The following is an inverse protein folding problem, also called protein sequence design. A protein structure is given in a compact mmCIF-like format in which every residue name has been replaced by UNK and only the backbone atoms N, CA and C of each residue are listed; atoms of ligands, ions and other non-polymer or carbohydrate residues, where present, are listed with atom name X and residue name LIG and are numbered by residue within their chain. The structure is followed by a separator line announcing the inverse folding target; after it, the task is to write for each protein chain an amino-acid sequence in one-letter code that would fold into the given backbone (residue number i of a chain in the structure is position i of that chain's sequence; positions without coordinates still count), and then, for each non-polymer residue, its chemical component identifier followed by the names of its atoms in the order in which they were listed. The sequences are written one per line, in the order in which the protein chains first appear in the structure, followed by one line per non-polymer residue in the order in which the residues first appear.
data_IF_582443663671
#
_entry.id   IF_582443663671
#
_cell.length_a   1.000
_cell.length_b   1.000
_cell.length_c   1.000
_cell.angle_alpha   90.00
_cell.angle_beta   90.00
_cell.angle_gamma   90.00
#
_symmetry.space_group_name_H-M   'P 1'
#
loop_
_entity.id
_entity.type
_entity.pdbx_description
1 polymer ?
#
# COMPACT_ATOMS: atom_id res chain seq x y z
N UNK A 1 -10.17 -6.87 2.84
CA UNK A 1 -9.11 -5.67 2.90
C UNK A 1 -9.53 -4.77 1.87
N UNK A 2 -9.54 -3.89 2.50
CA UNK A 2 -9.07 -2.47 1.35
C UNK A 2 -7.79 -1.98 1.26
N UNK A 3 -7.38 -1.81 0.15
CA UNK A 3 -6.54 -1.62 -0.49
C UNK A 3 -6.12 -0.77 -1.46
N UNK A 4 -5.12 0.20 -1.34
CA UNK A 4 -4.65 1.16 -2.38
C UNK A 4 -3.34 0.66 -2.42
N UNK A 5 -3.06 0.56 -4.27
CA UNK A 5 -1.87 0.23 -4.63
C UNK A 5 -1.23 1.30 -5.44
N UNK A 6 -0.11 1.69 -4.84
CA UNK A 6 0.47 3.22 -5.64
C UNK A 6 0.55 2.70 -7.37
N UNK A 7 0.93 3.70 -8.48
CA UNK A 7 1.36 3.65 -9.34
C UNK A 7 2.09 3.02 -9.78
N UNK A 8 3.64 2.27 -9.32
CA UNK A 8 4.17 1.53 -9.77
C UNK A 8 4.08 -0.20 -9.32
N UNK A 9 3.23 -0.53 -9.11
CA UNK A 9 2.17 -1.55 -8.78
C UNK A 9 1.44 -2.01 -10.08
N UNK A 10 1.75 -2.89 -10.93
CA UNK A 10 0.95 -3.24 -11.69
C UNK A 10 -0.21 -3.38 -11.16
N UNK A 11 -1.36 -2.81 -11.92
CA UNK A 11 -3.03 -3.39 -11.73
C UNK A 11 -3.54 -4.72 -12.71
N UNK A 12 -2.99 -4.90 -13.43
CA UNK A 12 -3.38 -6.14 -14.15
C UNK A 12 -2.37 -7.18 -13.65
N UNK A 13 -1.19 -7.05 -13.09
CA UNK A 13 -0.26 -8.19 -12.43
C UNK A 13 -0.49 -8.46 -11.44
N UNK A 14 -1.02 -7.45 -10.61
CA UNK A 14 -1.01 -7.59 -8.72
C UNK A 14 -3.08 -7.29 -8.36
N UNK A 15 -3.18 -6.06 -8.51
CA UNK A 15 -4.82 -5.49 -8.00
C UNK A 15 -5.43 -6.46 -8.74
N UNK A 16 -5.58 -7.19 -10.00
CA UNK A 16 -6.38 -8.12 -10.58
C UNK A 16 -6.51 -9.41 -9.24
N UNK A 17 -5.05 -10.15 -9.20
CA UNK A 17 -5.14 -10.89 -8.41
C UNK A 17 -5.80 -11.13 -6.88
N UNK A 18 -4.86 -9.72 -6.21
CA UNK A 18 -5.77 -8.97 -4.70
C UNK A 18 -7.34 -9.53 -5.20
N UNK A 19 -7.77 -8.76 -6.09
CA UNK A 19 -9.21 -8.73 -6.13
C UNK A 19 -10.00 -10.13 -6.32
N UNK A 20 -9.09 -10.74 -6.92
CA UNK A 20 -9.92 -12.46 -6.97
C UNK A 20 -9.64 -13.21 -5.68
N UNK A 21 -8.96 -12.75 -4.66
CA UNK A 21 -8.80 -13.17 -2.89
C UNK A 21 -9.93 -12.38 -2.51
N UNK A 22 -10.95 -11.47 -2.73
CA UNK A 22 -11.98 -11.31 -1.96
C UNK A 22 -11.50 -9.73 -1.54
N UNK A 23 -9.98 -9.16 -1.83
CA UNK A 23 -9.89 -7.54 -1.53
C UNK A 23 -10.44 -6.72 -2.44
N UNK A 24 -11.04 -5.50 -1.76
CA UNK A 24 -11.73 -4.24 -2.44
C UNK A 24 -10.08 -3.43 -2.40
N UNK A 25 -9.51 -3.49 -3.67
CA UNK A 25 -8.26 -2.66 -4.21
C UNK A 25 -9.12 -1.43 -5.17
N UNK A 26 -8.22 -0.59 -4.92
CA UNK A 26 -8.13 0.79 -5.68
C UNK A 26 -6.56 0.94 -6.30
N UNK A 27 -6.18 0.84 -7.46
CA UNK A 27 -4.97 1.02 -8.01
C UNK A 27 -4.61 2.21 -8.55
N UNK A 28 -4.07 2.49 -8.75
CA UNK A 28 -3.50 3.84 -9.13
C UNK A 28 -3.59 3.79 -10.69
N UNK A 29 -2.23 2.85 -10.94
CA UNK A 29 -1.91 2.95 -12.44
C UNK A 29 -3.16 2.46 -13.35
N UNK A 30 -4.16 1.84 -12.68
CA UNK A 30 -6.06 2.24 -13.47
C UNK A 30 -6.45 3.10 -13.63
N UNK A 31 -6.13 4.67 -12.85
CA UNK A 31 -7.12 5.94 -12.92
C UNK A 31 -5.86 6.73 -13.44
N UNK A 32 -6.25 7.35 -14.40
CA UNK A 32 -5.40 8.97 -15.20
C UNK A 32 -5.22 9.76 -14.33
N UNK A 33 -6.25 9.83 -13.53
CA UNK A 33 -6.96 11.23 -13.06
C UNK A 33 -5.17 11.44 -11.62
N UNK A 34 -4.89 10.30 -11.22
CA UNK A 34 -4.26 9.79 -10.55
C UNK A 34 -2.57 9.82 -10.59
N UNK A 35 -2.32 9.84 -11.59
CA UNK A 35 -0.92 10.06 -12.35
C UNK A 35 -0.68 10.98 -12.31
N UNK A 36 0.60 11.01 -11.37
CA UNK A 36 1.79 12.21 -10.99
C UNK A 36 0.90 12.82 -9.57
N UNK A 37 0.05 12.39 -9.36
CA UNK A 37 -0.27 12.75 -7.81
C UNK A 37 1.07 12.61 -6.73
N UNK A 38 0.85 13.08 -5.94
CA UNK A 38 2.13 13.11 -4.95
C UNK A 38 2.15 12.06 -3.96
N UNK A 39 3.25 11.49 -3.24
CA UNK A 39 3.27 10.83 -1.92
C UNK A 39 2.31 10.91 -1.16
N UNK A 40 2.48 12.40 -0.65
CA UNK A 40 1.38 12.67 0.75
C UNK A 40 -0.24 12.62 0.13
N UNK A 41 -0.25 13.06 -0.72
CA UNK A 41 -1.74 13.18 -1.73
C UNK A 41 -2.50 12.25 -1.81
N UNK A 42 -1.18 10.87 -1.99
CA UNK A 42 -1.82 9.82 -2.10
C UNK A 42 -2.45 9.06 -1.00
N UNK A 43 -1.66 9.36 0.52
CA UNK A 43 -1.56 8.21 1.59
C UNK A 43 -2.89 9.22 2.04
N UNK A 44 -3.23 10.49 1.86
CA UNK A 44 -4.52 10.93 2.32
C UNK A 44 -5.86 10.68 1.78
N UNK A 45 -5.37 10.37 0.27
CA UNK A 45 -6.65 9.50 -0.39
C UNK A 45 -6.92 8.32 0.47
N UNK A 46 -6.00 7.41 -0.02
CA UNK A 46 -6.05 6.15 0.69
C UNK A 46 -6.85 6.29 2.38
N UNK A 47 -6.28 7.20 3.40
CA UNK A 47 -6.29 7.45 4.66
C UNK A 47 -8.35 7.94 4.45
N UNK A 48 -8.64 8.28 3.47
CA UNK A 48 -9.94 9.08 3.80
C UNK A 48 -10.87 7.99 2.97
N UNK A 49 -10.52 6.72 2.38
CA UNK A 49 -11.10 6.06 1.97
C UNK A 49 -10.92 4.84 3.02
N UNK A 50 -10.33 4.90 3.95
CA UNK A 50 -9.70 4.16 4.69
C UNK A 50 -9.26 2.16 4.44
N UNK A 51 -8.27 2.51 3.20
CA UNK A 51 -7.56 1.38 2.61
C UNK A 51 -6.31 1.77 2.97
N UNK A 52 -5.62 0.53 3.40
CA UNK A 52 -3.98 0.32 3.12
C UNK A 52 -2.90 0.93 1.87
N UNK A 53 -2.26 1.75 2.10
CA UNK A 53 -1.74 1.76 1.05
C UNK A 53 -0.41 0.80 0.83
N UNK A 54 0.02 0.66 -0.71
CA UNK A 54 0.81 -0.33 -0.60
C UNK A 54 2.07 0.59 -1.89
N UNK A 55 3.25 0.62 -1.60
CA UNK A 55 3.50 1.37 -2.18
C UNK A 55 5.71 0.54 -2.38
N UNK A 56 6.42 1.06 -3.33
CA UNK A 56 7.70 0.75 -3.29
C UNK A 56 8.65 1.69 -2.79
N UNK A 57 8.25 2.96 -2.69
CA UNK A 57 8.77 3.92 -2.55
C UNK A 57 9.74 4.06 -1.29
N UNK A 58 10.64 3.62 -0.59
CA UNK A 58 11.76 3.22 0.58
C UNK A 58 11.73 5.26 0.87
N UNK A 59 12.06 5.75 0.11
CA UNK A 59 12.49 7.09 0.17
C UNK A 59 12.17 8.07 0.66
N UNK A 60 10.97 8.21 0.13
CA UNK A 60 9.61 9.40 0.49
C UNK A 60 8.63 9.13 1.89
N UNK A 61 8.07 7.76 1.65
CA UNK A 61 7.15 7.48 2.30
C UNK A 61 7.30 7.20 4.21
N UNK A 62 8.47 6.82 4.34
CA UNK A 62 8.98 6.80 5.40
C UNK A 62 8.79 8.01 6.55
N UNK A 63 9.89 9.13 5.72
CA UNK A 63 9.71 10.91 6.11
C UNK A 63 8.11 11.40 6.01
N UNK A 64 7.09 10.94 5.26
CA UNK A 64 5.72 11.45 5.19
C UNK A 64 5.20 11.19 6.66
N UNK A 65 5.52 9.39 6.47
CA UNK A 65 4.76 9.02 7.88
C UNK A 65 4.97 8.98 9.11
N UNK A 66 6.20 9.80 9.05
CA UNK A 66 6.65 10.73 10.35
C UNK A 66 6.51 11.75 10.82
N UNK A 67 6.15 12.50 9.64
CA UNK A 67 5.80 13.92 9.72
C UNK A 67 4.29 14.20 10.19
N UNK A 68 3.46 13.06 9.28
CA UNK A 68 2.10 12.83 9.93
C UNK A 68 2.28 12.53 11.61
N UNK A 69 2.75 11.69 12.26
CA UNK A 69 2.96 11.01 13.35
C UNK A 69 3.35 12.35 14.20
N UNK A 70 4.18 13.28 13.98
CA UNK A 70 4.00 14.19 14.46
C UNK A 70 3.43 15.50 14.39
N UNK A 71 2.53 15.45 13.77
CA UNK A 71 1.19 16.34 13.56
C UNK A 71 0.26 15.90 14.05
N UNK A 72 -0.35 14.66 14.71
CA UNK A 72 -1.20 14.12 14.94
C UNK A 72 -2.07 13.75 13.93
N UNK A 73 -1.73 13.28 12.73
CA UNK A 73 -2.51 12.67 11.96
C UNK A 73 -2.55 11.24 11.83
N UNK A 74 -3.44 10.67 11.55
CA UNK A 74 -3.18 9.05 11.41
C UNK A 74 -3.69 8.63 10.06
N UNK A 75 -2.89 7.52 9.37
CA UNK A 75 -2.90 7.08 8.00
C UNK A 75 -3.91 5.46 8.55
N UNK A 76 -4.37 5.41 7.40
CA UNK A 76 -4.72 3.41 7.52
C UNK A 76 -4.08 2.86 7.19
N UNK A 77 -2.62 2.80 7.55
CA UNK A 77 -1.90 1.78 7.25
C UNK A 77 -0.68 2.18 6.17
N UNK A 78 0.26 1.41 5.85
CA UNK A 78 1.35 1.73 4.89
C UNK A 78 2.32 0.73 5.02
N UNK A 79 2.08 -0.20 3.72
CA UNK A 79 2.98 -1.44 3.58
C UNK A 79 4.08 -0.93 2.40
N UNK A 80 5.26 -0.52 2.43
CA UNK A 80 6.47 -0.73 1.49
C UNK A 80 7.17 -1.53 1.25
N UNK A 81 7.23 -2.04 0.23
CA UNK A 81 7.75 -3.53 -0.14
C UNK A 81 9.08 -3.01 -0.98
N UNK A 82 9.92 -4.19 -0.48
CA UNK A 82 11.31 -3.71 -0.40
C UNK A 82 11.76 -4.87 -1.03
N UNK A 83 13.25 -4.75 -1.84
CA UNK A 83 14.32 -6.02 -2.41
C UNK A 83 13.04 -6.78 -3.42
N UNK A 84 12.20 -6.07 -4.00
CA UNK A 84 11.64 -6.70 -5.14
C UNK A 84 11.19 -6.53 -6.13
N UNK A 85 11.83 -6.78 -7.43
CA UNK A 85 11.36 -6.15 -8.41
C UNK A 85 9.87 -5.95 -8.85
N UNK A 86 9.54 -4.45 -9.35
CA UNK A 86 8.12 -4.67 -10.11
C UNK A 86 7.56 -5.65 -10.72
N UNK A 87 8.36 -6.59 -11.58
CA UNK A 87 7.87 -7.08 -12.44
C UNK A 87 6.92 -8.67 -11.73
N UNK A 88 8.29 -8.75 -10.40
CA UNK A 88 7.84 -10.60 -9.95
C UNK A 88 6.11 -10.30 -9.24
N UNK A 89 5.16 -10.26 -10.03
CA UNK A 89 4.08 -10.07 -9.50
C UNK A 89 3.49 -11.60 -8.64
N UNK A 90 3.78 -12.66 -8.69
CA UNK A 90 3.79 -13.47 -7.40
C UNK A 90 4.16 -13.14 -6.15
N UNK A 91 5.29 -12.87 -6.12
CA UNK A 91 6.02 -12.62 -4.83
C UNK A 91 5.82 -11.01 -4.44
N UNK A 92 5.13 -10.32 -4.74
CA UNK A 92 4.37 -8.87 -4.55
C UNK A 92 3.15 -9.71 -3.78
N UNK A 93 2.54 -10.48 -4.70
CA UNK A 93 1.00 -10.73 -4.19
C UNK A 93 1.28 -11.71 -2.61
N UNK A 94 2.50 -12.64 -3.14
CA UNK A 94 2.38 -13.41 -1.61
C UNK A 94 2.49 -12.91 -0.38
N UNK A 95 3.89 -11.67 -0.51
CA UNK A 95 4.13 -11.05 0.63
C UNK A 95 2.93 -9.83 1.07
N UNK A 96 2.34 -9.69 -0.02
CA UNK A 96 1.07 -8.48 0.54
C UNK A 96 0.23 -9.56 1.01
N UNK A 97 0.16 -10.49 0.82
CA UNK A 97 -1.61 -11.46 1.49
C UNK A 97 -0.79 -12.43 2.80
N UNK A 98 0.33 -12.45 3.02
CA UNK A 98 1.00 -13.19 4.05
C UNK A 98 0.90 -11.31 5.45
N UNK A 99 1.65 -10.05 4.62
CA UNK A 99 1.76 -9.16 5.69
C UNK A 99 0.05 -9.14 6.04
N UNK A 100 -0.96 -9.19 5.41
CA UNK A 100 -2.24 -8.64 5.49
C UNK A 100 -3.02 -10.14 6.44
N UNK A 101 -2.69 -11.29 6.56
CA UNK A 101 -3.11 -12.17 7.03
C UNK A 101 -2.31 -12.70 8.72
N UNK A 102 -1.33 -11.59 8.78
CA UNK A 102 -0.50 -11.32 10.07
C UNK A 102 -1.26 -10.05 10.53
N UNK A 103 -2.23 -9.58 10.13
CA UNK A 103 -3.01 -8.19 10.65
C UNK A 103 -4.46 -7.86 10.09
N UNK A 104 -4.91 -9.43 10.22
CA UNK A 104 -6.49 -9.25 9.84
C UNK A 104 -6.94 -8.40 10.12
N UNK A 105 -7.25 -7.56 11.17
CA UNK A 105 -8.06 -6.42 11.87
C UNK A 105 -7.68 -5.20 11.16
N UNK A 106 -8.39 -4.10 10.45
CA UNK A 106 -8.58 -3.02 9.66
C UNK A 106 -7.53 -1.84 11.07
N UNK A 107 -8.38 -2.18 12.28
CA UNK A 107 -7.95 -1.08 13.36
C UNK A 107 -6.38 -1.49 13.76
N UNK A 108 -5.56 -2.43 13.42
CA UNK A 108 -4.13 -2.87 13.82
C UNK A 108 -3.12 -2.44 12.45
N UNK A 109 -4.27 -1.61 11.74
CA UNK A 109 -3.30 -1.02 10.44
C UNK A 109 -3.13 0.70 10.56
N UNK A 110 -3.97 0.98 11.99
CA UNK A 110 -4.27 2.45 11.86
C UNK A 110 -2.96 3.02 12.40
N UNK A 111 -1.97 4.22 11.78
CA UNK A 111 -0.66 4.84 12.11
C UNK A 111 0.01 3.54 12.39
N UNK A 112 0.11 2.83 11.62
CA UNK A 112 0.78 1.51 11.31
C UNK A 112 1.80 1.40 9.81
N UNK A 113 2.90 1.26 9.93
CA UNK A 113 3.81 1.49 8.90
C UNK A 113 4.91 0.07 8.54
N UNK A 114 4.73 -0.59 7.69
CA UNK A 114 5.49 -1.73 7.70
C UNK A 114 6.31 -2.11 6.63
N UNK A 115 7.83 -2.13 7.01
CA UNK A 115 8.83 -2.71 5.63
C UNK A 115 8.33 -4.37 5.10
N UNK A 116 7.85 -4.69 4.17
CA UNK A 116 7.67 -6.05 3.70
C UNK A 116 9.18 -6.59 2.28
N UNK A 117 9.44 -7.69 2.70
CA UNK A 117 10.50 -8.06 2.23
C UNK A 117 10.20 -9.29 1.51
N UNK A 118 10.83 -9.95 0.77
CA UNK A 118 10.61 -11.09 0.16
C UNK A 118 10.82 -12.18 0.98
N UNK A 119 11.18 -12.26 2.12
CA UNK A 119 11.65 -13.52 2.90
C UNK A 119 10.01 -13.31 4.33
N UNK A 120 9.82 -12.14 4.04
CA UNK A 120 8.23 -12.27 5.27
C UNK A 120 7.26 -13.05 5.11
#
# INVERSE_FOLDING_TARGET
VRLFLDAHISARGVARALRKQGHDVRAADEERDLDGMGDEDLLALATAEERILVTFDVADFPSIVRRWAEEGRTHSGCAIVVGIDHSEFGTIIRVIERTLEARPDPEEWRAYTVFVARGD
#
